data_IF_332154366448
#
_entry.id   IF_332154366448
#
_cell.length_a   1.000
_cell.length_b   1.000
_cell.length_c   1.000
_cell.angle_alpha   90.00
_cell.angle_beta   90.00
_cell.angle_gamma   90.00
#
_symmetry.space_group_name_H-M   'P 1'
#
loop_
_entity.id
_entity.type
_entity.pdbx_description
1 polymer ?
#
# COMPACT_ATOMS: atom_id res chain seq x y z
N UNK A 1 0.64 26.94 -45.80
CA UNK A 1 -0.79 27.34 -46.40
C UNK A 1 0.26 28.24 -47.50
N UNK A 2 0.65 28.04 -48.41
CA UNK A 2 1.41 29.34 -49.57
C UNK A 2 0.13 30.23 -49.70
N UNK A 3 -0.03 31.46 -50.08
CA UNK A 3 -0.83 32.09 -50.90
C UNK A 3 0.75 33.41 -51.48
N UNK A 4 0.71 32.90 -52.79
CA UNK A 4 1.15 33.97 -53.90
C UNK A 4 0.15 34.64 -54.49
N UNK A 5 -0.35 35.85 -55.06
CA UNK A 5 0.42 36.58 -56.00
C UNK A 5 0.06 38.05 -55.92
N UNK A 6 0.67 38.79 -56.97
CA UNK A 6 1.33 40.01 -57.21
C UNK A 6 0.44 40.55 -58.23
N UNK A 7 0.97 41.70 -58.68
CA UNK A 7 0.36 42.83 -59.47
C UNK A 7 1.08 43.86 -60.18
N UNK A 8 1.84 44.00 -61.02
CA UNK A 8 1.93 44.95 -61.93
C UNK A 8 1.08 44.36 -63.28
N UNK A 9 0.83 44.99 -64.31
CA UNK A 9 1.67 46.58 -65.08
C UNK A 9 0.74 47.11 -66.18
N UNK A 10 1.56 47.84 -66.66
CA UNK A 10 1.15 48.16 -67.93
C UNK A 10 1.34 50.11 -67.55
N UNK A 11 2.23 50.75 -68.67
CA UNK A 11 3.16 50.62 -70.00
C UNK A 11 2.76 51.79 -71.06
N UNK A 12 3.30 52.75 -71.40
CA UNK A 12 3.23 53.60 -72.25
C UNK A 12 3.85 54.49 -72.83
N UNK A 13 4.70 53.73 -74.14
CA UNK A 13 5.68 54.33 -74.63
C UNK A 13 5.45 54.91 -76.19
N UNK A 14 5.77 56.90 -76.44
CA UNK A 14 5.42 56.65 -77.62
C UNK A 14 6.64 57.69 -78.18
N UNK A 15 6.72 57.90 -79.77
CA UNK A 15 7.79 58.13 -80.77
C UNK A 15 8.62 59.37 -80.85
N UNK A 16 9.75 59.44 -81.35
CA UNK A 16 10.40 60.49 -81.73
C UNK A 16 9.77 61.17 -83.09
N UNK A 17 10.30 62.10 -83.87
CA UNK A 17 11.85 62.17 -84.19
C UNK A 17 12.51 63.44 -84.76
N UNK A 18 13.44 63.09 -85.08
CA UNK A 18 14.56 65.22 -84.31
C UNK A 18 14.67 65.88 -85.42
N UNK A 19 15.31 66.40 -85.36
CA UNK A 19 16.33 67.19 -86.17
C UNK A 19 17.09 68.46 -85.52
N UNK A 20 18.26 68.44 -85.75
CA UNK A 20 19.50 69.49 -85.39
C UNK A 20 19.46 70.16 -84.99
N UNK A 21 20.94 70.36 -84.13
CA UNK A 21 21.59 71.55 -82.90
C UNK A 21 21.50 72.78 -83.29
N UNK A 22 21.68 73.86 -83.38
CA UNK A 22 23.42 73.99 -82.72
C UNK A 22 23.35 74.32 -81.18
N UNK A 23 24.11 74.20 -80.02
CA UNK A 23 24.88 74.65 -78.93
C UNK A 23 25.88 75.90 -79.50
N UNK A 24 26.16 77.13 -78.67
CA UNK A 24 26.30 76.95 -77.03
C UNK A 24 25.75 78.12 -76.28
N UNK A 25 25.84 77.65 -74.95
CA UNK A 25 26.14 78.95 -74.10
C UNK A 25 25.55 78.71 -72.36
N UNK A 26 26.51 78.95 -71.25
CA UNK A 26 26.32 78.58 -70.35
C UNK A 26 25.23 78.85 -69.19
N UNK A 27 24.47 78.43 -69.17
CA UNK A 27 23.32 78.63 -67.99
C UNK A 27 22.62 77.28 -67.28
N UNK A 28 23.14 75.84 -66.93
CA UNK A 28 22.49 75.12 -66.60
C UNK A 28 23.33 74.52 -65.38
N UNK A 29 24.22 75.24 -64.81
CA UNK A 29 24.61 74.91 -63.44
C UNK A 29 23.93 75.79 -62.53
N UNK A 30 23.54 76.90 -62.66
CA UNK A 30 22.71 77.56 -61.74
C UNK A 30 21.31 76.43 -61.56
N UNK A 31 20.58 77.08 -62.50
CA UNK A 31 18.93 75.78 -62.33
C UNK A 31 19.31 74.40 -61.44
N UNK A 32 20.65 73.92 -62.24
CA UNK A 32 20.30 72.62 -61.37
C UNK A 32 20.94 72.78 -59.53
N UNK A 33 21.67 73.59 -59.72
CA UNK A 33 22.17 73.90 -58.21
C UNK A 33 20.78 74.33 -57.42
N UNK A 34 19.82 75.22 -57.72
CA UNK A 34 18.82 75.50 -57.14
C UNK A 34 17.60 74.31 -56.94
N UNK A 35 17.39 73.21 -58.31
CA UNK A 35 16.89 72.45 -57.51
C UNK A 35 17.22 71.28 -56.73
N UNK A 36 18.69 71.18 -56.61
CA UNK A 36 19.29 70.28 -55.28
C UNK A 36 19.19 71.28 -54.10
N UNK A 37 19.11 72.22 -54.32
CA UNK A 37 19.04 73.14 -52.79
C UNK A 37 17.29 73.08 -52.43
N UNK A 38 16.25 72.92 -53.41
CA UNK A 38 14.48 72.84 -53.36
C UNK A 38 14.69 71.46 -52.62
N UNK A 39 15.65 70.39 -53.38
CA UNK A 39 15.62 69.02 -52.75
C UNK A 39 16.07 68.13 -51.95
N UNK A 40 17.07 69.29 -51.18
CA UNK A 40 17.73 69.24 -49.86
C UNK A 40 16.67 69.76 -48.99
N UNK A 41 16.63 70.97 -48.53
CA UNK A 41 15.30 71.40 -48.48
C UNK A 41 13.95 70.37 -47.92
N UNK A 42 13.27 69.92 -49.45
CA UNK A 42 12.29 69.09 -49.03
C UNK A 42 13.06 67.59 -48.05
N UNK A 43 13.93 67.19 -48.48
CA UNK A 43 14.56 65.81 -47.80
C UNK A 43 14.75 66.41 -45.72
N UNK A 44 15.32 67.44 -45.64
CA UNK A 44 15.27 67.58 -44.40
C UNK A 44 14.22 67.87 -44.06
N UNK A 45 13.20 68.53 -44.49
CA UNK A 45 11.42 68.43 -43.86
C UNK A 45 11.31 67.43 -43.89
N UNK A 46 11.15 66.18 -44.56
CA UNK A 46 11.06 64.57 -44.82
C UNK A 46 11.78 64.12 -43.46
N UNK A 47 13.02 63.96 -43.08
CA UNK A 47 13.86 63.59 -42.14
C UNK A 47 13.45 64.12 -40.64
N UNK A 48 13.11 65.49 -40.54
CA UNK A 48 12.68 65.99 -39.41
C UNK A 48 10.68 65.45 -38.83
N UNK A 49 9.78 65.77 -40.39
CA UNK A 49 8.97 64.32 -39.56
C UNK A 49 9.04 63.45 -39.68
N UNK A 50 9.97 62.69 -40.26
CA UNK A 50 10.28 61.13 -40.19
C UNK A 50 10.77 61.20 -38.77
N UNK A 51 11.48 61.66 -37.86
CA UNK A 51 11.71 61.44 -37.23
C UNK A 51 10.82 61.95 -35.88
N UNK A 52 9.88 63.31 -36.17
CA UNK A 52 9.17 63.02 -35.39
C UNK A 52 8.04 62.39 -35.46
N UNK A 53 7.63 61.43 -36.46
CA UNK A 53 6.51 60.44 -35.94
C UNK A 53 7.05 59.36 -35.67
N UNK A 54 8.75 58.97 -35.67
CA UNK A 54 9.09 57.84 -35.11
C UNK A 54 8.90 58.01 -33.32
N UNK A 55 9.34 59.15 -33.31
CA UNK A 55 9.48 59.62 -31.97
C UNK A 55 8.01 59.33 -31.17
N UNK A 56 6.64 59.46 -31.79
CA UNK A 56 5.50 59.35 -31.67
C UNK A 56 5.07 57.88 -31.59
N UNK A 57 5.77 57.55 -32.84
CA UNK A 57 5.50 55.58 -32.88
C UNK A 57 5.77 55.19 -31.85
N UNK A 58 7.25 55.50 -30.97
CA UNK A 58 7.09 54.90 -29.79
C UNK A 58 6.59 54.79 -28.20
N UNK A 59 5.10 55.22 -28.31
CA UNK A 59 4.06 54.72 -27.40
C UNK A 59 3.38 53.34 -28.13
N UNK A 60 4.68 52.43 -28.33
CA UNK A 60 3.68 50.93 -28.08
C UNK A 60 3.37 50.63 -27.03
N UNK A 61 2.08 50.94 -26.41
CA UNK A 61 1.20 50.29 -25.45
C UNK A 61 2.14 49.48 -25.20
N UNK A 62 2.33 48.78 -23.89
CA UNK A 62 3.07 47.81 -23.24
C UNK A 62 2.63 46.45 -23.19
N UNK A 63 1.95 46.12 -24.37
CA UNK A 63 1.21 45.22 -24.43
C UNK A 63 1.84 43.77 -24.23
N UNK A 64 3.23 43.42 -24.79
CA UNK A 64 4.00 42.64 -24.23
C UNK A 64 3.54 42.37 -22.63
N UNK A 65 4.13 43.42 -22.20
CA UNK A 65 4.13 43.23 -20.71
C UNK A 65 2.61 42.64 -19.75
N UNK A 66 1.64 43.31 -20.48
CA UNK A 66 0.39 42.44 -20.23
C UNK A 66 -0.01 41.40 -20.81
N UNK A 67 0.27 40.61 -22.19
CA UNK A 67 -0.03 39.40 -22.09
C UNK A 67 1.83 38.45 -21.45
N UNK A 68 2.53 39.11 -20.96
CA UNK A 68 3.27 38.80 -19.90
C UNK A 68 2.86 38.80 -18.56
N UNK A 69 2.11 39.44 -18.11
CA UNK A 69 1.64 39.37 -16.95
C UNK A 69 0.10 38.15 -17.24
N UNK A 70 -0.15 38.32 -17.98
CA UNK A 70 -1.70 37.12 -18.37
C UNK A 70 -1.05 35.97 -18.72
N UNK A 71 0.12 35.51 -19.04
CA UNK A 71 0.91 34.65 -19.18
C UNK A 71 1.08 33.68 -17.87
N UNK A 72 1.56 34.61 -17.26
CA UNK A 72 2.12 34.32 -15.64
C UNK A 72 1.12 33.63 -14.78
N UNK A 73 0.03 34.69 -14.83
CA UNK A 73 -1.21 34.31 -13.94
C UNK A 73 -1.56 33.04 -14.84
N UNK A 74 -2.12 32.60 -15.89
CA UNK A 74 -2.36 31.04 -16.39
C UNK A 74 -1.04 30.02 -16.26
N UNK A 75 -0.05 30.45 -15.92
CA UNK A 75 1.01 29.57 -15.34
C UNK A 75 1.04 29.38 -14.44
N UNK A 76 0.40 30.30 -13.00
CA UNK A 76 0.52 29.75 -11.61
C UNK A 76 -0.97 29.35 -11.75
N UNK A 77 -2.00 29.75 -12.30
CA UNK A 77 -3.03 28.42 -12.11
C UNK A 77 -3.05 27.15 -12.59
N UNK A 78 -2.39 26.99 -13.98
CA UNK A 78 -1.67 25.87 -14.08
C UNK A 78 -0.59 24.87 -12.70
N UNK A 79 0.02 25.69 -12.12
CA UNK A 79 0.72 24.90 -11.28
C UNK A 79 -0.01 24.99 -9.99
N UNK A 80 -0.89 25.59 -10.05
CA UNK A 80 -2.19 25.61 -8.80
C UNK A 80 -3.18 23.88 -9.32
N UNK A 81 -3.57 23.94 -10.34
CA UNK A 81 -4.49 22.91 -10.73
C UNK A 81 -3.26 21.67 -10.47
N UNK A 82 -2.30 21.96 -11.22
CA UNK A 82 -1.18 20.85 -10.97
C UNK A 82 -0.55 19.69 -9.65
N UNK A 83 -0.68 21.34 -8.64
CA UNK A 83 -0.55 20.83 -7.80
C UNK A 83 -1.87 20.27 -6.63
N UNK A 84 -3.07 20.51 -6.93
CA UNK A 84 -4.45 19.80 -6.69
C UNK A 84 -4.21 18.45 -7.02
N UNK A 85 -3.87 18.39 -8.40
CA UNK A 85 -4.22 17.36 -9.05
C UNK A 85 -3.28 15.81 -8.62
N UNK A 86 -2.18 16.50 -8.36
CA UNK A 86 -1.27 15.61 -7.46
C UNK A 86 -1.41 15.03 -5.94
N UNK A 87 -2.03 16.05 -5.46
CA UNK A 87 -2.69 15.51 -3.92
C UNK A 87 -3.88 15.44 -4.19
N UNK A 88 -5.08 15.18 -5.17
CA UNK A 88 -5.59 14.12 -5.43
C UNK A 88 -5.73 12.89 -5.79
N UNK A 89 -4.23 12.65 -6.69
CA UNK A 89 -3.62 11.03 -7.08
C UNK A 89 -3.23 10.34 -5.85
N UNK A 90 -2.41 11.39 -4.80
CA UNK A 90 -1.96 10.69 -3.39
C UNK A 90 -3.47 10.35 -2.48
N UNK A 91 -3.92 11.23 -2.30
CA UNK A 91 -5.11 10.70 -1.79
C UNK A 91 -6.23 9.81 -1.97
N UNK A 92 -5.85 9.51 -3.31
CA UNK A 92 -6.52 8.46 -4.24
C UNK A 92 -5.87 6.98 -4.03
N UNK A 93 -4.78 7.22 -4.13
CA UNK A 93 -3.53 5.96 -3.91
C UNK A 93 -3.57 5.33 -2.37
N UNK A 94 -3.37 6.39 -1.03
CA UNK A 94 -4.00 5.95 -0.31
C UNK A 94 -5.02 5.42 0.36
N UNK A 95 -6.20 5.80 -0.45
CA UNK A 95 -7.65 5.55 -0.21
C UNK A 95 -7.76 3.62 -0.38
N UNK A 96 -6.98 4.01 -1.98
CA UNK A 96 -6.90 2.39 -2.85
C UNK A 96 -6.29 1.38 -1.52
N UNK A 97 -4.93 1.95 -1.01
CA UNK A 97 -4.32 0.97 -0.27
C UNK A 97 -5.16 0.90 1.05
N UNK A 98 -5.40 1.61 1.57
CA UNK A 98 -6.76 1.36 2.88
C UNK A 98 -7.70 0.42 2.63
N UNK A 99 -8.59 0.23 1.12
CA UNK A 99 -9.51 -0.37 0.82
C UNK A 99 -8.76 -1.71 0.71
N UNK A 100 -7.64 -2.17 0.03
CA UNK A 100 -7.21 -3.58 0.07
C UNK A 100 -6.33 -3.84 1.11
N UNK A 101 -6.07 -3.44 2.25
CA UNK A 101 -5.53 -3.96 3.09
C UNK A 101 -6.95 -4.25 4.19
N UNK A 102 -8.21 -3.33 3.92
CA UNK A 102 -9.38 -4.44 4.27
C UNK A 102 -9.24 -5.20 3.51
N UNK A 103 -9.68 -5.46 2.60
CA UNK A 103 -10.04 -6.58 1.63
C UNK A 103 -9.40 -7.72 2.45
N UNK A 104 -8.11 -7.79 2.12
CA UNK A 104 -7.00 -8.84 3.05
C UNK A 104 -7.59 -8.88 3.90
N UNK A 105 -7.53 -8.27 5.12
CA UNK A 105 -8.18 -8.42 6.30
C UNK A 105 -10.00 -9.17 6.25
N UNK A 106 -10.73 -8.86 5.58
CA UNK A 106 -11.37 -9.88 5.46
C UNK A 106 -11.69 -10.78 4.48
N UNK A 107 -10.74 -11.13 3.55
CA UNK A 107 -10.40 -12.32 3.03
C UNK A 107 -9.82 -13.52 4.10
N UNK A 108 -8.79 -12.56 5.19
CA UNK A 108 -7.84 -13.65 6.67
C UNK A 108 -9.19 -14.03 7.00
N UNK A 109 -10.17 -13.34 7.80
CA UNK A 109 -11.34 -13.33 8.80
C UNK A 109 -12.24 -14.45 8.27
N UNK A 110 -12.49 -14.46 6.94
CA UNK A 110 -13.23 -15.20 6.46
C UNK A 110 -12.82 -17.19 6.09
N UNK A 111 -11.65 -16.40 5.83
CA UNK A 111 -10.71 -18.31 5.97
C UNK A 111 -10.37 -18.91 7.40
N UNK A 112 -10.05 -17.82 8.04
CA UNK A 112 -10.42 -18.19 10.08
C UNK A 112 -11.77 -18.40 10.30
N UNK A 113 -12.63 -18.34 9.40
CA UNK A 113 -14.36 -18.67 10.20
C UNK A 113 -14.21 -20.05 9.87
N UNK A 114 -13.82 -20.28 8.16
CA UNK A 114 -13.61 -21.56 7.81
C UNK A 114 -13.25 -22.25 8.55
N UNK A 115 -12.08 -22.33 8.82
CA UNK A 115 -11.38 -23.25 9.64
C UNK A 115 -12.08 -23.62 10.71
N UNK A 116 -12.47 -22.80 11.47
CA UNK A 116 -13.18 -22.81 13.09
C UNK A 116 -14.87 -23.66 12.72
N UNK A 117 -15.49 -23.08 11.65
CA UNK A 117 -16.57 -23.72 11.10
C UNK A 117 -16.20 -25.73 10.46
N UNK A 118 -15.09 -25.87 10.09
CA UNK A 118 -14.51 -27.52 9.67
C UNK A 118 -14.18 -27.91 11.08
N UNK A 119 -13.17 -27.10 11.98
CA UNK A 119 -13.13 -27.72 13.25
C UNK A 119 -14.56 -28.08 14.03
N UNK A 120 -15.44 -27.11 14.13
CA UNK A 120 -16.79 -27.40 14.58
C UNK A 120 -17.58 -28.49 14.13
N UNK A 121 -17.58 -28.62 12.62
CA UNK A 121 -18.12 -29.83 11.99
C UNK A 121 -17.54 -30.89 12.52
N UNK A 122 -16.09 -30.99 12.25
CA UNK A 122 -15.37 -32.53 12.73
C UNK A 122 -15.64 -32.61 14.40
N UNK A 123 -15.95 -31.89 15.51
CA UNK A 123 -15.86 -31.88 16.47
C UNK A 123 -17.58 -32.80 16.75
N UNK A 124 -18.38 -31.82 15.97
CA UNK A 124 -19.70 -32.68 15.35
C UNK A 124 -19.95 -34.09 15.26
N UNK A 125 -19.25 -34.07 14.55
CA UNK A 125 -19.56 -35.74 14.08
C UNK A 125 -18.84 -36.62 15.24
N UNK A 126 -17.57 -35.87 15.21
CA UNK A 126 -16.88 -36.95 16.76
C UNK A 126 -18.03 -36.84 18.04
N UNK A 127 -18.52 -36.09 18.39
CA UNK A 127 -19.49 -36.33 19.14
C UNK A 127 -20.87 -37.24 19.10
N UNK A 128 -21.17 -37.33 17.58
CA UNK A 128 -22.25 -37.37 17.23
C UNK A 128 -22.14 -39.28 17.14
N UNK A 129 -20.46 -39.67 16.96
CA UNK A 129 -20.36 -40.68 16.66
C UNK A 129 -20.01 -41.57 18.71
N UNK A 130 -19.22 -40.75 19.64
CA UNK A 130 -19.60 -40.51 20.64
C UNK A 130 -20.80 -41.34 21.51
N UNK A 131 -21.75 -40.31 21.24
CA UNK A 131 -23.54 -40.38 21.17
C UNK A 131 -24.18 -42.03 20.80
N UNK A 132 -23.82 -42.16 19.59
CA UNK A 132 -24.00 -43.25 19.07
C UNK A 132 -23.23 -44.37 19.95
N UNK A 133 -21.70 -44.83 20.10
CA UNK A 133 -21.03 -45.67 20.79
C UNK A 133 -21.61 -46.11 22.39
N UNK A 134 -21.94 -44.37 22.65
CA UNK A 134 -21.96 -44.57 24.40
C UNK A 134 -24.07 -45.71 24.54
N UNK A 135 -24.78 -44.59 23.86
CA UNK A 135 -26.37 -45.42 23.56
C UNK A 135 -26.26 -47.43 23.29
N UNK A 136 -25.15 -47.89 22.34
CA UNK A 136 -24.93 -48.77 22.17
C UNK A 136 -24.29 -49.92 23.43
N UNK A 137 -23.58 -48.98 24.09
CA UNK A 137 -23.28 -49.48 25.35
C UNK A 137 -23.98 -49.77 26.92
N UNK A 138 -25.33 -48.78 26.91
CA UNK A 138 -25.91 -48.77 27.31
C UNK A 138 -27.52 -49.67 27.19
N UNK A 139 -27.75 -49.68 25.78
CA UNK A 139 -28.30 -50.97 25.87
C UNK A 139 -27.69 -52.57 25.87
N UNK A 140 -26.09 -52.42 25.41
CA UNK A 140 -25.73 -54.05 26.30
C UNK A 140 -25.58 -53.95 27.43
N UNK A 141 -25.62 -52.71 28.40
CA UNK A 141 -25.59 -52.80 30.25
C UNK A 141 -27.57 -53.32 30.64
N UNK A 142 -28.03 -52.47 30.34
CA UNK A 142 -29.55 -53.20 30.00
C UNK A 142 -29.81 -54.71 29.29
N UNK A 143 -29.29 -55.51 28.63
CA UNK A 143 -29.91 -56.61 27.97
C UNK A 143 -28.84 -57.31 28.99
N UNK A 144 -27.68 -56.96 29.61
CA UNK A 144 -26.95 -57.86 30.82
C UNK A 144 -28.01 -57.94 32.08
N UNK A 145 -27.72 -56.41 32.32
CA UNK A 145 -28.82 -56.43 33.64
C UNK A 145 -30.12 -57.32 33.40
N UNK A 146 -31.15 -57.28 32.81
CA UNK A 146 -32.09 -58.13 32.03
C UNK A 146 -32.03 -59.62 32.29
N UNK A 147 -30.28 -59.90 31.82
CA UNK A 147 -30.25 -61.52 32.24
C UNK A 147 -29.99 -62.11 33.02
N UNK A 148 -28.79 -60.66 34.28
CA UNK A 148 -29.18 -61.08 35.51
C UNK A 148 -30.30 -61.60 36.02
N UNK A 149 -31.25 -60.28 36.25
CA UNK A 149 -32.56 -60.57 36.47
C UNK A 149 -33.27 -61.35 36.33
N UNK A 150 -33.31 -62.23 34.84
CA UNK A 150 -33.69 -63.39 34.26
C UNK A 150 -33.05 -64.55 35.73
N UNK A 151 -31.73 -64.69 35.64
CA UNK A 151 -31.51 -65.73 36.17
C UNK A 151 -31.63 -65.90 37.76
N UNK A 152 -31.55 -64.50 38.25
CA UNK A 152 -32.67 -64.75 39.94
C UNK A 152 -33.53 -65.08 40.02
N UNK A 153 -34.33 -64.60 38.92
CA UNK A 153 -35.92 -65.25 38.69
C UNK A 153 -35.59 -66.88 39.06
N UNK A 154 -35.12 -67.66 38.14
CA UNK A 154 -34.98 -68.72 37.91
C UNK A 154 -34.37 -69.60 38.88
N UNK A 155 -33.27 -69.24 39.63
CA UNK A 155 -32.65 -69.54 41.03
C UNK A 155 -33.74 -69.36 41.93
N UNK A 156 -34.46 -68.60 41.85
CA UNK A 156 -35.30 -68.35 43.01
C UNK A 156 -36.35 -69.64 42.96
N UNK A 157 -36.45 -69.81 41.69
CA UNK A 157 -37.79 -71.09 41.36
C UNK A 157 -37.18 -72.16 41.33
N UNK A 158 -36.16 -72.53 40.93
CA UNK A 158 -35.36 -73.97 41.57
C UNK A 158 -35.11 -74.05 42.73
N UNK A 159 -34.78 -72.95 43.30
CA UNK A 159 -34.74 -73.36 44.88
C UNK A 159 -36.28 -73.28 45.66
N UNK A 160 -37.10 -73.07 45.14
CA UNK A 160 -38.53 -73.37 45.87
C UNK A 160 -39.21 -74.96 45.38
N UNK A 161 -39.15 -75.13 44.17
CA UNK A 161 -38.74 -76.64 43.36
C UNK A 161 -38.19 -77.88 43.84
N UNK A 162 -37.06 -77.51 44.35
CA UNK A 162 -35.93 -78.70 45.63
C UNK A 162 -36.57 -78.43 46.41
N UNK A 163 -37.35 -77.36 47.33
CA UNK A 163 -37.63 -77.32 48.67
C UNK A 163 -38.72 -77.89 49.01
N UNK A 164 -40.09 -77.93 47.49
CA UNK A 164 -41.48 -78.91 47.61
C UNK A 164 -40.60 -80.11 47.40
N UNK A 165 -39.71 -81.10 46.43
CA UNK A 165 -39.37 -82.41 46.22
C UNK A 165 -38.65 -82.92 47.45
N UNK A 166 -38.17 -81.83 48.38
CA UNK A 166 -37.43 -82.43 49.76
C UNK A 166 -38.85 -82.79 51.07
N UNK A 167 -39.54 -82.01 50.67
CA UNK A 167 -40.72 -82.09 51.46
C UNK A 167 -41.75 -83.63 50.81
N UNK A 168 -41.25 -83.39 49.75
CA UNK A 168 -42.13 -84.72 48.78
C UNK A 168 -41.72 -86.22 48.87
N UNK A 169 -40.21 -86.30 48.99
CA UNK A 169 -39.20 -87.36 49.44
C UNK A 169 -39.42 -88.12 51.21
N UNK A 170 -39.42 -87.37 51.78
CA UNK A 170 -40.11 -87.31 53.19
C UNK A 170 -41.09 -88.42 53.46
N UNK A 171 -41.89 -88.74 52.39
CA UNK A 171 -42.94 -89.58 52.55
C UNK A 171 -43.01 -90.80 51.83
N UNK A 172 -41.75 -91.03 50.92
CA UNK A 172 -41.99 -92.55 50.03
C UNK A 172 -40.79 -93.30 50.11
N UNK A 173 -40.67 -93.58 51.44
CA UNK A 173 -39.68 -94.79 51.25
C UNK A 173 -39.82 -96.11 51.56
N UNK A 174 -41.04 -96.79 51.37
CA UNK A 174 -41.31 -98.74 51.83
C UNK A 174 -40.73 -99.09 50.67
N UNK A 175 -39.67 -99.70 51.09
CA UNK A 175 -39.27 -100.59 49.83
C UNK A 175 -40.02 -102.29 49.94
N UNK A 176 -40.13 -102.97 48.76
CA UNK A 176 -40.65 -104.34 49.32
C UNK A 176 -39.89 -105.46 48.12
N UNK A 177 -39.17 -106.49 48.25
CA UNK A 177 -38.47 -106.88 47.54
C UNK A 177 -38.47 -108.85 47.17
N UNK A 178 -39.16 -109.31 46.26
CA UNK A 178 -38.99 -110.24 45.74
C UNK A 178 -39.37 -110.26 44.72
N UNK A 179 -38.09 -110.50 43.29
CA UNK A 179 -38.33 -111.13 42.24
C UNK A 179 -37.21 -112.23 42.17
N UNK A 180 -37.13 -113.51 41.97
CA UNK A 180 -36.31 -114.33 41.95
C UNK A 180 -35.09 -113.91 40.47
N UNK A 181 -34.82 -112.92 40.15
CA UNK A 181 -34.01 -112.09 39.07
C UNK A 181 -32.42 -113.38 39.12
N UNK A 182 -32.04 -114.01 37.77
CA UNK A 182 -30.69 -113.98 37.78
C UNK A 182 -29.48 -113.26 37.86
N UNK A 183 -29.42 -113.33 39.03
CA UNK A 183 -28.19 -112.61 40.02
C UNK A 183 -26.86 -112.69 38.60
N UNK A 184 -26.70 -113.81 38.15
CA UNK A 184 -25.52 -114.32 36.76
C UNK A 184 -25.28 -113.08 36.10
N UNK A 185 -26.72 -113.55 34.95
CA UNK A 185 -25.70 -113.15 33.64
C UNK A 185 -26.83 -111.49 33.99
N UNK A 186 -27.60 -110.22 35.25
CA UNK A 186 -27.91 -109.49 35.51
C UNK A 186 -26.18 -108.61 36.38
N UNK A 187 -25.63 -109.53 37.05
CA UNK A 187 -24.54 -108.95 36.84
C UNK A 187 -23.46 -108.47 36.71
N UNK A 188 -22.92 -109.80 35.27
CA UNK A 188 -22.43 -109.96 33.99
C UNK A 188 -22.54 -108.46 33.73
N UNK A 189 -24.06 -108.20 32.91
CA UNK A 189 -24.73 -106.95 31.83
C UNK A 189 -24.43 -105.61 32.51
N UNK A 190 -24.57 -105.74 34.22
CA UNK A 190 -24.61 -104.71 34.82
C UNK A 190 -22.87 -104.56 34.93
N UNK A 191 -22.06 -105.04 35.15
CA UNK A 191 -20.49 -104.80 35.01
C UNK A 191 -20.34 -104.27 33.52
N UNK A 192 -20.88 -105.03 32.69
CA UNK A 192 -20.49 -104.80 30.93
C UNK A 192 -21.11 -103.60 31.06
N UNK A 193 -21.93 -102.63 31.63
CA UNK A 193 -22.90 -101.36 31.36
C UNK A 193 -22.03 -100.77 32.13
N UNK A 194 -21.57 -100.48 33.51
CA UNK A 194 -20.29 -100.23 33.73
C UNK A 194 -19.27 -100.11 33.59
N UNK A 195 -18.36 -100.60 32.62
CA UNK A 195 -17.22 -100.97 31.92
C UNK A 195 -17.49 -99.83 30.58
N UNK A 196 -18.71 -99.87 30.07
CA UNK A 196 -19.05 -98.94 28.90
C UNK A 196 -19.30 -97.73 29.44
N UNK A 197 -19.73 -97.48 30.91
CA UNK A 197 -20.07 -96.04 31.04
C UNK A 197 -19.10 -95.59 31.89
N UNK A 198 -17.91 -95.83 32.34
CA UNK A 198 -16.31 -95.67 33.02
C UNK A 198 -15.80 -95.47 31.32
N UNK A 199 -15.51 -96.37 30.43
CA UNK A 199 -14.65 -96.16 29.69
C UNK A 199 -15.18 -94.74 28.63
N UNK A 200 -16.37 -94.95 28.51
CA UNK A 200 -16.99 -93.13 28.13
C UNK A 200 -16.86 -91.98 28.61
N UNK A 201 -16.89 -92.38 30.23
CA UNK A 201 -16.66 -91.46 31.03
C UNK A 201 -15.19 -90.63 31.48
N UNK A 202 -14.56 -91.76 30.79
CA UNK A 202 -12.93 -91.82 31.06
C UNK A 202 -12.75 -91.10 29.29
N UNK A 203 -13.23 -91.35 28.39
CA UNK A 203 -12.52 -90.52 26.97
C UNK A 203 -13.56 -89.32 26.84
N UNK A 204 -14.67 -88.86 27.53
CA UNK A 204 -15.19 -87.45 27.84
C UNK A 204 -14.33 -86.99 28.70
N UNK A 205 -13.46 -87.21 29.62
CA UNK A 205 -12.69 -86.39 30.42
C UNK A 205 -11.84 -86.04 29.46
N UNK A 206 -10.71 -86.83 29.05
CA UNK A 206 -9.89 -86.51 28.49
C UNK A 206 -10.33 -85.77 26.97
N UNK A 207 -11.62 -85.73 26.61
CA UNK A 207 -11.46 -84.57 25.38
C UNK A 207 -12.14 -83.63 26.33
N UNK A 208 -12.75 -83.53 27.04
CA UNK A 208 -13.05 -81.95 27.81
C UNK A 208 -11.12 -81.61 28.18
N UNK A 209 -10.52 -82.25 28.87
CA UNK A 209 -8.86 -82.12 29.11
C UNK A 209 -8.39 -81.69 27.71
N UNK A 210 -8.60 -82.25 26.61
CA UNK A 210 -7.91 -81.88 25.83
C UNK A 210 -8.19 -80.33 24.81
N UNK A 211 -9.72 -80.13 24.76
CA UNK A 211 -10.39 -79.38 24.43
C UNK A 211 -9.74 -77.72 25.74
N UNK A 212 -9.94 -77.68 26.78
CA UNK A 212 -9.53 -76.63 27.53
C UNK A 212 -7.81 -76.60 27.34
N UNK A 213 -7.26 -77.53 27.56
CA UNK A 213 -5.97 -77.44 26.83
C UNK A 213 -6.04 -76.38 25.31
N UNK A 214 -6.68 -76.43 24.33
CA UNK A 214 -6.54 -76.25 23.23
C UNK A 214 -7.30 -74.89 23.26
N UNK A 215 -8.63 -74.58 23.84
CA UNK A 215 -9.06 -73.48 24.05
C UNK A 215 -7.99 -72.40 24.78
N UNK A 216 -7.24 -72.68 25.67
CA UNK A 216 -6.17 -71.87 26.39
C UNK A 216 -4.83 -71.69 25.66
N UNK A 217 -4.78 -72.57 24.97
CA UNK A 217 -3.19 -72.52 23.62
C UNK A 217 -3.86 -71.58 22.84
N UNK A 218 -5.07 -71.38 22.09
CA UNK A 218 -5.48 -70.49 21.34
C UNK A 218 -5.98 -69.21 22.08
N UNK A 219 -6.35 -68.74 23.01
CA UNK A 219 -6.20 -67.90 23.90
C UNK A 219 -4.72 -67.06 24.40
N UNK A 220 -3.96 -68.11 24.44
CA UNK A 220 -2.13 -67.38 24.60
C UNK A 220 -2.30 -67.19 23.59
N UNK A 221 -2.01 -67.86 22.78
CA UNK A 221 -1.80 -67.17 21.50
C UNK A 221 -2.21 -65.80 20.72
N UNK A 222 -3.39 -66.10 20.75
CA UNK A 222 -4.22 -64.30 20.51
C UNK A 222 -3.61 -63.37 21.51
N UNK A 223 -3.19 -63.47 22.29
CA UNK A 223 -2.87 -62.91 23.40
C UNK A 223 -1.50 -62.38 23.22
N UNK A 224 -1.29 -63.14 22.84
CA UNK A 224 0.46 -62.98 22.16
C UNK A 224 0.73 -62.31 21.33
N UNK A 225 -0.29 -62.05 20.41
CA UNK A 225 -0.39 -61.66 19.08
C UNK A 225 -0.69 -60.40 18.84
N UNK A 226 -1.54 -60.08 19.81
CA UNK A 226 -1.94 -58.95 20.62
C UNK A 226 -1.04 -57.82 21.35
N UNK A 227 -0.08 -58.91 22.04
CA UNK A 227 0.96 -57.95 22.62
C UNK A 227 2.06 -57.63 21.97
N UNK A 228 1.88 -58.67 20.48
CA UNK A 228 3.39 -58.12 19.57
C UNK A 228 3.05 -57.34 18.75
N UNK A 229 1.72 -56.74 18.29
CA UNK A 229 0.81 -55.73 17.51
C UNK A 229 0.54 -54.37 18.61
N UNK A 230 1.04 -54.64 19.70
CA UNK A 230 0.71 -53.50 20.21
C UNK A 230 2.45 -52.79 20.61
N UNK A 231 3.29 -54.06 20.81
CA UNK A 231 4.77 -53.83 20.65
C UNK A 231 5.15 -53.10 19.27
N UNK A 232 4.72 -53.72 18.12
CA UNK A 232 5.18 -52.98 16.96
C UNK A 232 4.75 -51.62 16.61
N UNK A 233 3.07 -51.26 17.12
CA UNK A 233 2.64 -49.99 17.17
C UNK A 233 2.70 -48.93 18.03
N UNK A 234 3.86 -49.63 19.10
CA UNK A 234 4.96 -48.67 20.15
C UNK A 234 6.04 -48.12 19.95
N UNK A 235 6.68 -49.20 18.73
CA UNK A 235 8.24 -48.47 18.10
C UNK A 235 7.58 -47.87 17.02
N UNK A 236 6.68 -47.79 16.30
CA UNK A 236 6.47 -46.89 15.19
C UNK A 236 6.17 -45.65 15.30
N UNK A 237 4.88 -45.43 16.58
CA UNK A 237 4.65 -44.36 17.64
C UNK A 237 6.31 -43.64 18.12
N UNK A 238 6.73 -44.54 18.27
CA UNK A 238 8.31 -43.71 18.48
C UNK A 238 9.11 -43.64 17.33
N UNK A 239 9.07 -43.89 16.63
CA UNK A 239 9.69 -43.49 14.86
C UNK A 239 9.02 -42.38 14.33
N UNK A 240 8.24 -42.00 14.64
CA UNK A 240 7.13 -41.09 13.84
C UNK A 240 7.46 -40.16 14.95
N UNK A 241 7.76 -40.22 16.35
CA UNK A 241 8.08 -39.20 17.40
C UNK A 241 9.27 -38.28 17.38
N UNK A 242 10.40 -39.37 16.81
CA UNK A 242 11.80 -38.89 16.49
C UNK A 242 11.89 -38.37 15.04
N UNK A 243 10.70 -38.66 14.09
CA UNK A 243 11.02 -37.91 13.20
C UNK A 243 10.20 -36.20 13.22
N UNK A 244 8.82 -36.30 13.55
CA UNK A 244 8.38 -34.93 14.14
C UNK A 244 9.25 -34.35 15.44
N UNK A 245 10.02 -34.72 16.22
CA UNK A 245 11.10 -34.41 16.76
C UNK A 245 12.25 -33.61 15.67
N UNK A 246 12.84 -34.42 15.14
CA UNK A 246 13.92 -33.68 13.72
C UNK A 246 13.69 -32.91 13.39
N UNK A 247 12.35 -32.84 12.73
CA UNK A 247 11.69 -31.56 11.71
C UNK A 247 11.40 -30.37 12.62
N UNK A 248 10.61 -30.49 13.77
CA UNK A 248 10.63 -29.15 14.93
C UNK A 248 11.85 -28.73 14.37
N UNK A 249 12.97 -29.12 15.21
CA UNK A 249 14.48 -28.94 15.30
C UNK A 249 15.18 -28.12 14.13
N UNK A 250 14.51 -28.81 12.82
CA UNK A 250 15.39 -28.51 11.38
C UNK A 250 14.00 -27.32 11.10
N UNK A 251 13.13 -26.97 11.35
CA UNK A 251 12.24 -25.97 11.20
C UNK A 251 12.44 -24.57 12.26
N UNK A 252 13.11 -24.81 13.57
CA UNK A 252 13.72 -24.18 14.29
C UNK A 252 14.85 -23.15 13.88
N UNK A 253 15.50 -24.36 13.70
CA UNK A 253 17.02 -23.88 12.92
C UNK A 253 16.71 -22.89 11.74
N UNK A 254 15.82 -22.76 10.71
CA UNK A 254 15.16 -22.56 9.25
C UNK A 254 14.91 -21.19 9.61
N UNK A 255 14.25 -20.99 11.18
CA UNK A 255 13.31 -19.80 11.20
C UNK A 255 14.59 -18.68 12.08
N UNK A 256 15.65 -19.28 13.29
CA UNK A 256 16.71 -18.35 13.75
C UNK A 256 17.44 -18.01 12.47
N UNK A 257 17.59 -18.78 11.49
CA UNK A 257 18.05 -17.89 10.01
C UNK A 257 17.67 -17.16 9.34
N UNK A 258 16.24 -17.34 9.16
CA UNK A 258 16.00 -16.76 8.67
C UNK A 258 15.26 -14.74 9.24
N UNK A 259 15.24 -15.15 10.66
CA UNK A 259 15.26 -14.11 11.81
C UNK A 259 16.85 -13.12 11.46
N UNK A 260 17.78 -14.13 11.51
CA UNK A 260 19.29 -13.44 11.56
C UNK A 260 19.55 -12.67 9.95
N UNK A 261 18.74 -13.21 8.97
CA UNK A 261 18.59 -12.83 7.25
C UNK A 261 17.88 -11.22 7.56
N UNK A 262 16.91 -11.55 8.47
CA UNK A 262 15.81 -10.50 8.06
C UNK A 262 16.64 -8.67 8.88
N UNK A 263 17.19 -9.64 10.73
CA UNK A 263 18.57 -8.58 11.16
C UNK A 263 19.40 -7.88 10.24
N UNK A 264 19.95 -8.78 9.44
CA UNK A 264 21.30 -8.07 8.44
C UNK A 264 20.37 -7.49 7.26
N UNK A 265 19.58 -7.68 7.11
CA UNK A 265 18.92 -6.82 6.29
C UNK A 265 18.43 -5.61 6.50
N UNK A 266 17.88 -5.36 7.43
CA UNK A 266 17.30 -4.21 8.76
C UNK A 266 18.78 -3.41 8.38
N UNK A 267 19.86 -3.67 9.29
CA UNK A 267 21.01 -3.12 9.14
C UNK A 267 21.27 -2.65 8.40
N UNK A 268 21.48 -3.45 7.04
CA UNK A 268 22.04 -3.18 5.59
C UNK A 268 20.76 -1.87 5.03
N UNK A 269 19.90 -1.82 5.16
CA UNK A 269 19.10 -1.41 5.21
C UNK A 269 18.97 0.43 5.75
N UNK A 270 19.17 0.11 7.04
CA UNK A 270 19.24 1.65 7.90
C UNK A 270 20.94 2.18 7.63
N UNK A 271 21.87 1.29 7.59
CA UNK A 271 22.73 2.33 6.89
C UNK A 271 23.06 2.88 5.25
N UNK A 272 22.23 2.27 4.53
CA UNK A 272 22.09 2.50 3.22
C UNK A 272 21.39 4.19 3.13
N UNK A 273 19.83 4.14 4.33
CA UNK A 273 18.66 5.16 4.43
C UNK A 273 20.07 6.56 5.28
N UNK A 274 20.86 5.96 6.21
CA UNK A 274 21.38 7.06 6.70
C UNK A 274 22.26 8.02 6.00
N UNK A 275 23.26 6.72 4.90
CA UNK A 275 24.24 7.75 3.99
C UNK A 275 23.25 8.34 2.86
N UNK A 276 22.12 7.80 2.10
CA UNK A 276 21.31 8.27 1.48
C UNK A 276 21.32 10.11 1.91
N UNK A 277 20.65 10.23 3.54
CA UNK A 277 20.14 11.43 4.26
C UNK A 277 21.12 12.15 4.21
N UNK A 278 22.52 11.46 4.65
CA UNK A 278 23.56 12.32 4.88
C UNK A 278 24.00 13.07 3.57
N UNK A 279 24.04 12.53 2.11
CA UNK A 279 24.36 12.84 1.13
C UNK A 279 23.23 14.16 0.80
N UNK A 280 22.02 13.79 1.57
CA UNK A 280 20.47 14.94 0.87
C UNK A 280 21.19 16.04 1.86
N UNK A 281 22.06 15.95 2.78
CA UNK A 281 21.75 17.15 3.95
C UNK A 281 23.38 17.63 3.05
N UNK A 282 24.10 17.29 2.30
CA UNK A 282 25.64 17.84 1.94
C UNK A 282 25.04 18.35 0.53
N UNK A 283 23.87 18.42 0.07
CA UNK A 283 23.39 18.49 -1.55
C UNK A 283 22.75 20.11 -0.70
N UNK A 284 21.66 19.45 0.31
CA UNK A 284 21.02 21.05 0.79
C UNK A 284 21.75 22.25 1.17
N UNK A 285 23.52 22.07 2.18
CA UNK A 285 24.04 22.92 2.28
C UNK A 285 24.89 23.17 1.26
N UNK A 286 25.16 22.75 0.43
CA UNK A 286 25.71 23.12 -0.88
C UNK A 286 24.71 23.91 -1.71
N UNK A 287 24.11 23.48 -1.76
CA UNK A 287 22.79 24.32 -2.37
C UNK A 287 22.53 26.24 -1.69
N UNK A 288 22.71 25.76 -0.23
CA UNK A 288 22.32 26.99 0.46
C UNK A 288 23.28 27.86 0.52
N UNK A 289 25.08 27.17 0.04
CA UNK A 289 26.09 27.96 -0.16
C UNK A 289 25.80 28.21 -1.20
N UNK A 290 25.60 27.74 -2.24
CA UNK A 290 25.36 28.82 -3.54
C UNK A 290 24.60 29.57 -3.88
N UNK A 291 23.28 30.15 -3.19
CA UNK A 291 22.57 30.38 -3.20
C UNK A 291 23.23 31.67 -2.62
N UNK A 292 23.73 31.81 -1.46
CA UNK A 292 24.48 32.91 -0.82
C UNK A 292 25.49 33.18 -1.74
N UNK A 293 26.29 32.71 -2.18
CA UNK A 293 27.11 33.00 -3.38
C UNK A 293 26.50 34.01 -4.73
N UNK A 294 25.78 33.33 -5.01
CA UNK A 294 25.46 34.09 -5.79
C UNK A 294 24.51 35.73 -5.44
N UNK A 295 24.20 35.12 -4.56
CA UNK A 295 23.56 36.85 -3.86
C UNK A 295 24.35 37.33 -3.54
N UNK A 296 25.80 37.47 -3.36
CA UNK A 296 26.90 38.39 -3.36
C UNK A 296 27.18 38.60 -4.12
N UNK A 297 27.76 37.65 -5.46
CA UNK A 297 27.51 37.98 -6.54
C UNK A 297 27.15 39.53 -6.99
N UNK A 298 25.61 39.08 -7.51
CA UNK A 298 24.61 40.11 -7.42
C UNK A 298 25.09 41.60 -6.72
N UNK A 299 25.23 41.37 -5.28
CA UNK A 299 25.38 42.25 -4.63
C UNK A 299 26.90 43.35 -5.56
N UNK A 300 27.91 42.54 -5.22
CA UNK A 300 29.10 43.10 -5.96
C UNK A 300 28.88 43.94 -7.86
N UNK A 301 27.61 42.71 -8.31
CA UNK A 301 27.53 43.69 -9.53
C UNK A 301 27.09 44.98 -9.49
N UNK A 302 25.77 45.02 -8.71
CA UNK A 302 25.20 46.05 -8.48
C UNK A 302 25.79 47.71 -7.84
N UNK A 303 26.93 47.17 -7.08
CA UNK A 303 28.48 48.37 -6.20
C UNK A 303 28.94 48.44 -7.84
N UNK A 304 29.71 47.65 -8.66
CA UNK A 304 30.06 47.89 -9.75
C UNK A 304 29.56 48.89 -10.91
N UNK A 305 28.36 48.36 -10.89
CA UNK A 305 27.43 48.95 -11.92
C UNK A 305 27.04 50.59 -11.55
N UNK A 306 26.73 50.91 -10.24
CA UNK A 306 26.25 51.96 -9.48
C UNK A 306 28.47 52.62 -9.97
N UNK A 307 29.35 51.99 -9.90
CA UNK A 307 31.07 53.00 -9.80
C UNK A 307 30.81 53.62 -11.17
N UNK A 308 30.33 52.53 -12.25
CA UNK A 308 30.01 52.63 -13.90
C UNK A 308 29.56 54.08 -13.56
N UNK A 309 28.11 53.95 -13.20
CA UNK A 309 27.18 55.49 -13.85
C UNK A 309 28.09 56.58 -12.93
N UNK A 310 28.66 56.48 -11.76
CA UNK A 310 29.68 57.35 -11.31
C UNK A 310 30.54 57.98 -12.34
N UNK A 311 31.18 57.02 -13.25
CA UNK A 311 32.37 57.18 -13.92
C UNK A 311 31.22 57.75 -15.10
N UNK A 312 30.67 57.96 -15.56
CA UNK A 312 29.94 58.07 -16.82
C UNK A 312 28.97 59.47 -16.57
N UNK A 313 28.91 59.95 -15.59
CA UNK A 313 28.75 61.23 -14.82
C UNK A 313 30.43 62.23 -14.67
N UNK A 314 30.86 61.59 -14.13
CA UNK A 314 32.44 62.41 -14.04
C UNK A 314 32.60 62.52 -15.76
N UNK A 315 32.98 61.65 -16.70
CA UNK A 315 33.26 61.56 -18.00
C UNK A 315 32.37 62.95 -18.54
N UNK A 316 30.90 62.59 -18.18
CA UNK A 316 30.07 63.88 -18.88
C UNK A 316 30.48 65.24 -18.27
N UNK A 317 30.50 65.60 -17.03
CA UNK A 317 30.85 66.83 -16.64
C UNK A 317 32.61 67.11 -16.89
N UNK A 318 33.06 66.09 -17.32
CA UNK A 318 34.68 66.70 -17.74
C UNK A 318 34.60 66.82 -19.15
N UNK A 319 33.93 66.19 -20.20
CA UNK A 319 33.13 66.86 -21.51
C UNK A 319 32.82 68.49 -21.82
N UNK A 320 31.49 68.05 -20.61
CA UNK A 320 31.26 69.35 -20.25
C UNK A 320 31.76 70.17 -20.46
N UNK A 321 33.31 70.55 -19.22
CA UNK A 321 33.94 71.47 -18.77
C UNK A 321 35.24 72.27 -19.86
N UNK A 322 35.21 70.99 -20.61
CA UNK A 322 36.42 71.08 -22.42
C UNK A 322 35.42 71.49 -23.14
N UNK A 323 34.45 71.25 -23.47
CA UNK A 323 33.25 72.11 -24.42
C UNK A 323 32.85 73.80 -23.84
N UNK A 324 33.01 73.98 -22.54
CA UNK A 324 33.01 75.00 -22.31
C UNK A 324 34.30 76.54 -22.34
N UNK A 325 35.65 75.84 -21.94
CA UNK A 325 36.81 76.35 -22.84
C UNK A 325 36.98 76.04 -23.90
N UNK A 326 36.63 75.71 -24.69
CA UNK A 326 36.35 75.21 -26.06
C UNK A 326 35.62 76.78 -26.81
N UNK A 327 34.65 76.71 -26.23
CA UNK A 327 33.65 77.72 -26.62
C UNK A 327 34.11 79.58 -25.92
N UNK A 328 35.04 79.74 -24.76
CA UNK A 328 35.90 80.23 -24.71
C UNK A 328 36.98 80.73 -25.55
N UNK A 329 37.53 79.58 -26.41
CA UNK A 329 38.75 79.82 -27.27
C UNK A 329 38.52 80.67 -28.70
N UNK A 330 37.07 80.00 -28.64
CA UNK A 330 36.29 80.64 -30.22
C UNK A 330 35.94 81.99 -29.98
N UNK A 331 35.77 82.48 -28.85
CA UNK A 331 35.44 83.74 -28.58
C UNK A 331 36.84 84.74 -28.01
N UNK A 332 37.63 85.24 -28.71
CA UNK A 332 38.43 86.53 -28.42
C UNK A 332 37.53 87.09 -27.66
N UNK A 333 37.96 88.15 -26.66
CA UNK A 333 37.47 88.13 -25.35
C UNK A 333 36.93 90.11 -25.47
N UNK A 334 35.63 89.86 -25.29
CA UNK A 334 34.88 91.33 -24.47
C UNK A 334 34.61 90.98 -23.00
N UNK A 335 35.33 92.02 -22.13
CA UNK A 335 35.05 92.54 -20.67
C UNK A 335 33.71 91.79 -19.99
N UNK A 336 34.26 91.58 -18.84
CA UNK A 336 33.60 91.23 -17.54
C UNK A 336 32.55 92.56 -17.12
N UNK A 337 31.61 91.82 -16.73
CA UNK A 337 30.84 93.01 -15.97
C UNK A 337 29.72 91.70 -15.12
N UNK A 338 30.23 91.88 -13.67
CA UNK A 338 29.90 91.50 -12.26
C UNK A 338 28.14 92.37 -12.20
N UNK A 339 27.17 91.30 -11.91
CA UNK A 339 26.03 91.72 -11.09
C UNK A 339 25.55 90.36 -10.46
N UNK A 340 26.03 90.71 -8.68
CA UNK A 340 25.17 90.36 -7.95
C UNK A 340 23.86 90.30 -8.29
N UNK A 341 23.02 89.08 -7.59
CA UNK A 341 21.68 88.98 -7.29
C UNK A 341 21.37 87.92 -6.41
N UNK A 342 20.52 88.18 -5.33
CA UNK A 342 20.26 87.46 -4.26
C UNK A 342 19.00 86.45 -4.53
N UNK A 343 18.91 85.62 -3.82
CA UNK A 343 18.51 84.55 -2.96
C UNK A 343 16.53 84.45 -3.04
N UNK A 344 15.80 83.96 -3.08
CA UNK A 344 15.40 83.37 -2.03
C UNK A 344 14.90 81.40 -1.88
N UNK A 345 14.67 81.18 -0.95
CA UNK A 345 13.75 80.01 -0.17
C UNK A 345 12.45 79.72 -0.88
N UNK A 346 12.29 78.38 -0.66
CA UNK A 346 10.68 77.73 -0.46
C UNK A 346 11.58 76.45 -0.32
N UNK A 347 11.20 75.73 1.19
CA UNK A 347 10.10 75.07 1.88
C UNK A 347 9.03 74.67 1.27
N UNK A 348 8.82 73.33 1.88
CA UNK A 348 7.85 72.13 2.06
C UNK A 348 8.36 70.66 0.82
N UNK A 349 7.84 69.98 1.94
CA UNK A 349 7.36 68.87 2.61
C UNK A 349 7.62 67.60 3.58
N UNK A 350 7.10 67.47 4.52
CA UNK A 350 7.10 66.37 4.94
C UNK A 350 6.77 64.97 4.63
N UNK A 351 7.40 63.86 5.01
CA UNK A 351 6.46 62.90 6.03
C UNK A 351 7.39 61.99 6.55
N UNK A 352 7.19 61.89 7.82
CA UNK A 352 7.63 61.40 8.76
C UNK A 352 6.99 59.84 8.75
N UNK A 353 7.64 59.02 9.28
CA UNK A 353 7.44 57.79 10.15
C UNK A 353 6.86 56.56 8.94
N UNK A 354 6.82 55.07 9.04
CA UNK A 354 7.41 54.43 10.90
C UNK A 354 7.69 52.90 10.28
N UNK A 355 8.61 52.20 11.14
CA UNK A 355 8.86 51.17 11.12
C UNK A 355 7.70 50.28 11.84
N UNK A 356 7.21 49.07 11.29
CA UNK A 356 6.66 47.36 11.38
C UNK A 356 5.27 47.33 11.58
N UNK A 357 4.69 46.77 12.12
CA UNK A 357 4.83 45.21 12.08
C UNK A 357 4.23 44.02 11.14
N UNK A 358 4.82 42.72 11.34
CA UNK A 358 4.22 41.66 11.72
C UNK A 358 2.64 41.55 11.14
N UNK A 359 2.36 40.39 10.16
CA UNK A 359 0.68 39.92 10.26
C UNK A 359 1.12 38.25 10.39
N UNK A 360 0.78 37.60 11.79
CA UNK A 360 0.77 36.23 11.98
C UNK A 360 -0.74 35.94 11.50
N UNK A 361 -1.22 35.40 10.48
CA UNK A 361 -2.37 34.71 10.02
C UNK A 361 -2.73 33.50 10.48
N UNK A 362 -3.36 33.86 11.69
CA UNK A 362 -4.01 32.47 12.54
C UNK A 362 -4.97 31.56 11.75
N UNK A 363 -4.59 30.17 12.47
CA UNK A 363 -5.43 29.00 11.57
C UNK A 363 -7.04 29.25 11.76
N UNK A 364 -6.96 29.02 10.21
CA UNK A 364 -8.66 28.60 10.03
C UNK A 364 -9.03 27.14 9.92
N UNK A 365 -9.22 26.92 10.83
CA UNK A 365 -10.03 25.60 11.18
C UNK A 365 -11.69 25.33 10.45
N UNK A 366 -11.57 24.41 9.91
CA UNK A 366 -13.07 24.23 9.14
C UNK A 366 -12.74 22.95 8.22
N UNK A 367 -14.09 23.11 8.20
CA UNK A 367 -14.83 21.76 8.68
C UNK A 367 -14.95 20.15 9.15
N UNK A 368 -15.01 20.17 9.97
CA UNK A 368 -15.13 18.75 10.17
C UNK A 368 -16.06 18.19 10.10
N UNK A 369 -15.78 16.92 8.88
CA UNK A 369 -17.80 16.36 8.57
C UNK A 369 -17.34 15.30 9.40
N UNK A 370 -18.65 15.48 10.32
CA UNK A 370 -19.43 14.62 11.29
C UNK A 370 -19.70 13.19 9.87
N UNK A 371 -19.18 12.60 9.99
CA UNK A 371 -19.43 11.07 9.74
C UNK A 371 -19.64 10.13 10.29
N UNK A 372 -21.27 10.19 11.60
CA UNK A 372 -21.42 9.45 12.89
C UNK A 372 -22.85 9.96 12.60
N UNK A 373 -23.25 8.84 11.82
CA UNK A 373 -25.11 8.85 11.93
C UNK A 373 -25.25 8.57 10.49
N UNK A 374 -24.58 6.98 10.05
CA UNK A 374 -25.26 6.27 8.93
C UNK A 374 -24.67 4.46 9.22
N UNK A 375 -24.71 4.48 10.37
CA UNK A 375 -24.17 2.87 11.40
C UNK A 375 -25.38 3.11 12.39
N UNK A 376 -26.24 3.46 12.70
CA UNK A 376 -27.00 3.46 13.62
C UNK A 376 -28.61 2.68 12.25
N UNK A 377 -28.82 3.21 11.36
CA UNK A 377 -29.36 2.62 10.94
C UNK A 377 -29.00 1.39 10.01
N UNK A 378 -28.09 0.80 9.66
CA UNK A 378 -27.93 -0.16 9.14
C UNK A 378 -27.89 -1.43 10.60
N UNK A 379 -27.80 -1.37 11.60
CA UNK A 379 -27.94 -2.02 12.63
C UNK A 379 -29.48 -2.36 13.19
N UNK A 380 -30.50 -1.09 13.17
CA UNK A 380 -31.61 -1.61 13.46
C UNK A 380 -32.34 -2.63 11.89
N UNK A 381 -31.89 -2.78 10.93
CA UNK A 381 -32.27 -3.51 9.66
C UNK A 381 -32.01 -5.23 9.45
N UNK A 382 -31.25 -5.24 11.03
CA UNK A 382 -30.96 -6.51 11.14
C UNK A 382 -31.59 -7.25 12.21
N UNK A 383 -32.13 -6.62 13.28
CA UNK A 383 -32.62 -6.63 13.85
C UNK A 383 -34.21 -7.28 13.46
N UNK A 384 -34.87 -6.81 12.98
CA UNK A 384 -36.44 -7.15 12.33
C UNK A 384 -36.26 -8.11 10.92
N UNK A 385 -34.65 -9.13 11.02
CA UNK A 385 -35.27 -9.72 10.15
C UNK A 385 -34.73 -10.99 10.90
N UNK A 386 -35.00 -11.71 12.10
CA UNK A 386 -34.48 -12.44 12.92
C UNK A 386 -36.13 -13.01 14.31
N UNK A 387 -36.85 -12.19 13.93
CA UNK A 387 -37.94 -13.19 14.16
C UNK A 387 -38.70 -13.78 13.22
#
# INVERSE_FOLDING_TARGET
MSCHFPGEPQRGCDGGPGASGPDPGPVTEAFLLSQVQALEQRNQLLETRWSFLQSQGSTAFDLGHLYQKYEGRLQEELRTVSQERGQLEANLLQMLEKVEESRIRYEDEISKRTDMEFTFVQLKKDLDTECLRRTELETKLKSLQSFVDLMKTVYEQELKDLTAQVKDLSVTVGMDRRCHIDLSGIVEEVKAQYDAIAARSQEEAEAYSRRQLEERAACSAEFGNSLQSSRSEIADLNVRIQKLRSQILSVKSHCLKLEENIKEAEEQGELAFQDAKAKLAQLEEALQQAKKDMARQLREYQELMNTKLALDIEIATYRKLVEGEESRMDLAPAAVVSTVQSRPRTAASKSHLARAPFRKKKNSRGPVIKITEMSEKFLLQESEASE
#
